data_IF_551262891417
#
_entry.id   IF_551262891417
#
_cell.length_a   1.000
_cell.length_b   1.000
_cell.length_c   1.000
_cell.angle_alpha   90.00
_cell.angle_beta   90.00
_cell.angle_gamma   90.00
#
_symmetry.space_group_name_H-M   'P 1'
#
loop_
_entity.id
_entity.type
_entity.pdbx_description
1 polymer ?
#
# COMPACT_ATOMS: atom_id res chain seq x y z
N UNK A 1 -6.75 13.11 -11.89
CA UNK A 1 -6.32 12.28 -12.50
C UNK A 1 -6.12 10.73 -12.58
N UNK A 2 -5.81 10.08 -11.01
CA UNK A 2 -5.95 8.76 -10.77
C UNK A 2 -7.27 8.55 -10.90
N UNK A 3 -8.50 8.99 -10.76
CA UNK A 3 -9.57 8.70 -11.03
C UNK A 3 -10.41 8.45 -12.57
N UNK A 4 -9.65 9.29 -12.97
CA UNK A 4 -9.72 8.94 -14.57
C UNK A 4 -9.31 8.01 -15.12
N UNK A 5 -7.79 7.88 -15.12
CA UNK A 5 -7.32 5.91 -15.09
C UNK A 5 -7.77 4.98 -14.65
N UNK A 6 -8.35 5.39 -13.28
CA UNK A 6 -9.02 4.48 -12.55
C UNK A 6 -10.96 4.11 -13.71
N UNK A 7 -11.25 4.76 -14.06
CA UNK A 7 -12.43 4.88 -15.05
C UNK A 7 -12.20 4.35 -16.14
N UNK A 8 -11.34 4.72 -16.85
CA UNK A 8 -10.90 4.75 -18.30
C UNK A 8 -10.56 3.24 -18.40
N UNK A 9 -9.92 2.78 -17.62
CA UNK A 9 -8.94 1.32 -17.78
C UNK A 9 -9.37 0.53 -16.57
N UNK A 10 -10.04 0.67 -15.61
CA UNK A 10 -10.38 0.05 -14.78
C UNK A 10 -12.05 -0.27 -14.63
N UNK A 11 -12.58 0.49 -15.73
CA UNK A 11 -14.34 0.05 -16.05
C UNK A 11 -14.04 -1.49 -17.05
N UNK A 12 -13.96 -3.34 -15.89
CA UNK A 12 -14.86 -3.96 -16.86
C UNK A 12 -15.99 -3.49 -17.71
N UNK A 13 -15.91 -3.29 -18.61
CA UNK A 13 -17.48 -3.27 -19.19
C UNK A 13 -18.30 -4.41 -18.09
N UNK A 14 -18.41 -4.24 -17.06
CA UNK A 14 -19.44 -5.18 -16.51
C UNK A 14 -20.70 -5.36 -17.48
N UNK A 15 -20.73 -6.75 -18.12
CA UNK A 15 -21.63 -6.74 -19.06
C UNK A 15 -22.95 -5.93 -18.91
N UNK A 16 -22.72 -4.97 -20.18
CA UNK A 16 -24.34 -4.46 -20.71
C UNK A 16 -24.44 -5.68 -21.71
N UNK A 17 -25.24 -6.38 -21.40
CA UNK A 17 -25.94 -7.39 -22.51
C UNK A 17 -27.08 -6.57 -22.56
N UNK A 18 -26.59 -5.56 -22.94
CA UNK A 18 -27.61 -4.58 -24.11
C UNK A 18 -26.78 -4.49 -25.64
N UNK A 19 -27.63 -5.18 -26.75
CA UNK A 19 -27.12 -4.59 -28.03
C UNK A 19 -26.54 -3.71 -28.34
N UNK A 20 -25.19 -3.43 -27.86
CA UNK A 20 -24.43 -2.03 -27.92
C UNK A 20 -23.74 -2.58 -29.68
N UNK A 21 -23.99 -1.90 -30.67
CA UNK A 21 -23.78 -2.23 -31.88
C UNK A 21 -22.02 -2.10 -32.05
N UNK A 22 -21.82 -2.88 -32.69
CA UNK A 22 -20.23 -3.30 -33.42
C UNK A 22 -19.48 -2.22 -33.27
N UNK A 23 -19.88 -0.78 -34.04
CA UNK A 23 -19.37 0.21 -33.97
C UNK A 23 -18.88 1.43 -32.49
N UNK A 24 -19.85 1.30 -31.79
CA UNK A 24 -19.39 1.47 -29.80
C UNK A 24 -18.75 0.64 -29.42
N UNK A 25 -18.25 -0.28 -29.74
CA UNK A 25 -17.52 -1.57 -28.88
C UNK A 25 -16.18 -1.19 -29.72
N UNK A 26 -15.78 -0.48 -30.91
CA UNK A 26 -14.37 -0.17 -31.81
C UNK A 26 -14.46 0.83 -30.93
N UNK A 27 -15.21 2.27 -30.56
CA UNK A 27 -15.43 3.51 -30.25
C UNK A 27 -14.46 3.29 -28.77
N UNK A 28 -14.87 2.62 -27.80
CA UNK A 28 -14.29 2.22 -27.08
C UNK A 28 -13.29 2.03 -26.52
N UNK A 29 -12.38 1.02 -26.90
CA UNK A 29 -11.80 -0.05 -27.67
C UNK A 29 -10.39 1.05 -27.87
N UNK A 30 -10.56 2.22 -29.12
CA UNK A 30 -10.10 3.33 -29.45
C UNK A 30 -9.65 4.13 -27.87
N UNK A 31 -11.33 4.89 -27.64
CA UNK A 31 -10.50 5.52 -26.47
C UNK A 31 -9.52 5.03 -25.38
N UNK A 32 -9.77 3.53 -24.70
CA UNK A 32 -8.86 3.19 -23.93
C UNK A 32 -7.33 3.06 -24.42
N UNK A 33 -7.34 2.82 -25.75
CA UNK A 33 -5.68 2.52 -26.02
C UNK A 33 -5.71 4.04 -25.97
N UNK A 34 -6.35 4.99 -26.49
CA UNK A 34 -5.63 6.51 -26.54
C UNK A 34 -5.11 6.36 -24.77
N UNK A 35 -6.25 6.76 -24.37
CA UNK A 35 -5.85 6.83 -22.68
C UNK A 35 -4.93 5.98 -22.05
N UNK A 36 -4.48 4.52 -22.10
CA UNK A 36 -3.35 3.93 -21.83
C UNK A 36 -1.70 5.15 -22.49
N UNK A 37 -1.94 4.67 -23.90
CA UNK A 37 -0.43 5.54 -24.46
C UNK A 37 -0.71 7.25 -23.67
N UNK A 38 -1.53 7.78 -22.94
CA UNK A 38 -1.20 9.04 -22.98
C UNK A 38 -0.83 9.05 -21.60
N UNK A 39 -1.13 7.64 -20.63
CA UNK A 39 -1.32 7.41 -19.32
C UNK A 39 0.63 6.86 -19.18
N UNK A 40 0.47 6.10 -20.05
CA UNK A 40 2.19 6.08 -20.60
C UNK A 40 3.72 6.81 -20.30
N UNK A 41 2.76 7.76 -21.36
CA UNK A 41 3.54 9.52 -22.03
C UNK A 41 3.61 10.04 -20.68
N UNK A 42 2.64 9.94 -20.11
CA UNK A 42 2.60 11.18 -18.35
C UNK A 42 3.95 10.47 -17.59
N UNK A 43 3.29 9.24 -17.41
CA UNK A 43 4.65 8.55 -16.65
C UNK A 43 5.78 8.92 -16.70
N UNK A 44 5.97 8.50 -18.28
CA UNK A 44 7.80 8.70 -18.57
C UNK A 44 8.31 10.17 -18.27
N UNK A 45 7.43 11.65 -18.20
CA UNK A 45 7.62 12.64 -18.54
C UNK A 45 7.51 13.19 -17.28
N UNK A 46 6.82 12.48 -16.35
CA UNK A 46 7.07 12.56 -14.50
C UNK A 46 7.42 12.11 -13.41
N UNK A 47 8.34 11.40 -13.95
CA UNK A 47 9.43 10.16 -13.00
C UNK A 47 9.60 11.06 -11.62
N UNK A 48 9.19 12.26 -11.08
CA UNK A 48 8.99 12.81 -10.14
C UNK A 48 8.55 12.38 -8.78
N UNK A 49 8.07 11.21 -8.87
CA UNK A 49 7.18 10.59 -7.71
C UNK A 49 7.60 11.07 -6.45
N UNK A 50 8.89 10.39 -6.44
CA UNK A 50 9.63 10.67 -5.44
C UNK A 50 9.93 12.07 -4.38
N UNK A 51 9.91 13.00 -5.24
CA UNK A 51 10.25 14.49 -5.11
C UNK A 51 8.51 14.99 -4.67
N UNK A 52 7.47 14.56 -5.27
CA UNK A 52 6.02 15.09 -4.91
C UNK A 52 5.80 14.29 -3.47
N UNK A 53 6.36 12.78 -3.03
CA UNK A 53 5.96 12.04 -2.02
C UNK A 53 6.70 13.17 -0.99
N UNK A 54 7.85 13.70 -1.38
CA UNK A 54 8.44 14.69 -0.04
C UNK A 54 7.70 15.96 0.41
N UNK A 55 6.67 16.22 -0.43
CA UNK A 55 5.76 17.52 -0.44
C UNK A 55 5.45 17.50 1.07
N UNK A 56 5.53 19.18 1.02
CA UNK A 56 4.58 19.46 2.94
C UNK A 56 3.58 19.36 2.60
N UNK A 57 2.77 19.23 1.84
CA UNK A 57 1.33 18.99 1.68
C UNK A 57 0.76 17.69 1.83
N UNK A 58 -0.26 17.37 2.81
CA UNK A 58 -0.64 16.19 3.09
C UNK A 58 -1.86 15.86 1.82
N UNK A 59 -2.28 16.60 0.80
CA UNK A 59 -3.19 16.41 0.22
C UNK A 59 -2.58 16.17 -1.34
N UNK A 60 -1.31 16.60 -1.35
CA UNK A 60 -0.55 16.78 -2.66
C UNK A 60 -0.03 14.88 -2.20
N UNK A 61 0.49 14.62 -1.48
CA UNK A 61 1.34 12.97 -0.86
C UNK A 61 0.33 12.40 -0.85
N UNK A 62 -1.38 12.49 -0.36
CA UNK A 62 -2.22 11.65 -0.57
C UNK A 62 -2.54 11.70 -1.97
N UNK A 63 -2.53 12.68 -2.62
CA UNK A 63 -3.25 11.99 -4.62
C UNK A 63 -2.01 11.24 -5.05
N UNK A 64 -0.74 11.83 -4.73
CA UNK A 64 0.63 10.82 -5.28
C UNK A 64 0.73 9.39 -4.72
N UNK A 65 0.29 9.09 -3.87
CA UNK A 65 -0.16 7.59 -3.24
C UNK A 65 -1.40 6.80 -4.32
N UNK A 66 -2.84 7.56 -4.29
CA UNK A 66 -3.09 6.96 -5.12
C UNK A 66 -3.29 6.96 -6.49
N UNK A 67 -2.75 8.05 -7.05
CA UNK A 67 -1.71 8.12 -8.64
C UNK A 67 -0.96 6.67 -8.72
N UNK A 68 -0.59 6.58 -7.81
CA UNK A 68 0.37 5.50 -8.02
C UNK A 68 0.43 4.17 -8.18
N UNK A 69 -1.12 3.78 -7.10
CA UNK A 69 -1.61 3.18 -7.29
C UNK A 69 -2.75 2.64 -8.75
N UNK A 70 -3.07 3.83 -8.98
CA UNK A 70 -3.65 3.68 -10.38
C UNK A 70 -2.70 2.95 -11.34
N UNK A 71 -1.47 3.56 -11.59
CA UNK A 71 -0.89 3.04 -11.78
C UNK A 71 -0.13 1.80 -12.12
N UNK A 72 0.35 1.35 -10.84
CA UNK A 72 0.57 0.08 -10.36
C UNK A 72 -1.17 -1.22 -11.15
N UNK A 73 -1.99 -0.60 -10.90
CA UNK A 73 -3.18 -1.46 -11.25
C UNK A 73 -2.86 -1.38 -12.50
N UNK A 74 -3.19 -0.63 -13.49
CA UNK A 74 -3.87 -0.16 -15.08
C UNK A 74 -2.48 -0.42 -15.72
N UNK A 75 -1.23 0.02 -15.59
CA UNK A 75 -0.05 0.02 -16.74
C UNK A 75 1.05 -0.23 -15.68
N UNK A 76 0.96 -1.19 -15.22
CA UNK A 76 2.35 -1.99 -14.61
C UNK A 76 3.65 -2.32 -15.46
N UNK A 77 3.18 -2.05 -16.34
CA UNK A 77 4.62 -2.24 -17.36
C UNK A 77 5.40 -1.05 -17.40
N UNK A 78 5.21 0.09 -17.26
CA UNK A 78 5.97 1.24 -16.98
C UNK A 78 6.78 1.19 -15.56
N UNK A 79 6.78 0.19 -14.91
CA UNK A 79 7.77 0.20 -13.69
C UNK A 79 8.86 -0.81 -14.31
N UNK A 80 9.54 0.06 -15.18
CA UNK A 80 11.10 -0.75 -15.26
C UNK A 80 11.92 -0.72 -14.11
N UNK A 81 13.50 -2.00 -14.38
CA UNK A 81 13.94 -1.71 -13.02
C UNK A 81 14.86 -0.78 -13.00
N UNK A 82 14.69 0.30 -13.46
CA UNK A 82 15.52 1.57 -12.77
C UNK A 82 14.62 1.81 -12.17
N UNK A 83 12.94 2.02 -12.55
CA UNK A 83 12.24 2.70 -11.77
C UNK A 83 11.87 2.47 -10.18
N UNK A 84 12.16 0.57 -10.31
CA UNK A 84 11.33 0.10 -9.27
C UNK A 84 12.85 -0.28 -8.06
N UNK A 85 13.87 0.25 -8.63
CA UNK A 85 14.85 0.39 -7.37
C UNK A 85 14.92 1.78 -6.86
N UNK A 86 14.24 2.88 -7.55
CA UNK A 86 14.23 4.14 -6.79
C UNK A 86 12.97 4.14 -6.22
N UNK A 87 11.96 3.58 -6.81
CA UNK A 87 10.53 3.51 -5.73
C UNK A 87 10.13 2.84 -4.71
N UNK A 88 10.92 1.18 -4.77
CA UNK A 88 10.42 0.08 -3.70
C UNK A 88 11.08 1.01 -2.53
N UNK A 89 12.11 1.19 -1.75
CA UNK A 89 12.37 1.94 -0.94
C UNK A 89 11.81 2.84 -0.14
N UNK A 90 11.21 4.10 -1.11
CA UNK A 90 9.88 4.92 -0.65
C UNK A 90 8.63 3.93 -0.18
N UNK A 91 7.94 3.52 -1.49
CA UNK A 91 6.61 3.12 -1.27
C UNK A 91 6.70 1.78 -0.19
N UNK A 92 7.61 0.68 0.04
CA UNK A 92 7.47 0.03 0.94
C UNK A 92 7.81 0.40 1.83
N UNK A 93 8.53 1.74 2.74
CA UNK A 93 9.17 2.15 3.54
C UNK A 93 8.01 3.69 3.66
N UNK A 94 6.92 3.83 3.56
CA UNK A 94 5.92 4.42 3.27
C UNK A 94 5.72 4.97 4.94
N UNK A 95 5.69 4.24 6.22
CA UNK A 95 5.72 3.80 7.07
C UNK A 95 6.28 5.59 8.03
N UNK A 96 6.87 6.26 7.75
CA UNK A 96 7.37 7.61 7.67
C UNK A 96 5.98 8.71 7.70
N UNK A 97 5.00 8.59 7.20
CA UNK A 97 3.83 9.04 6.75
C UNK A 97 3.47 9.86 8.28
N UNK A 98 3.53 10.93 8.53
CA UNK A 98 2.59 11.69 9.76
C UNK A 98 1.07 11.79 10.12
N UNK A 99 0.93 11.90 8.66
CA UNK A 99 -0.46 12.53 8.64
C UNK A 99 -1.86 11.92 8.40
N UNK A 100 -2.76 11.75 9.26
CA UNK A 100 -3.39 10.39 9.01
C UNK A 100 -4.25 10.15 7.81
N UNK A 101 -4.53 12.09 7.05
CA UNK A 101 -5.47 11.92 6.26
C UNK A 101 -4.79 11.09 4.84
N UNK A 102 -3.28 10.96 4.77
CA UNK A 102 -2.64 10.06 4.00
C UNK A 102 -2.63 8.65 3.92
N UNK A 103 -3.11 8.07 5.30
CA UNK A 103 -2.92 7.04 5.68
C UNK A 103 -3.74 5.69 4.56
N UNK A 104 -4.63 6.06 4.50
CA UNK A 104 -5.33 5.12 3.68
C UNK A 104 -4.75 5.08 2.29
N UNK A 105 -4.72 6.15 1.59
CA UNK A 105 -4.04 5.69 0.26
C UNK A 105 -3.04 5.17 0.32
N UNK A 106 -1.53 6.14 0.88
CA UNK A 106 -0.49 4.82 1.87
C UNK A 106 -0.60 3.44 1.52
N UNK A 107 -1.36 3.03 2.67
CA UNK A 107 -1.64 1.50 2.46
C UNK A 107 -2.13 0.95 1.36
N UNK A 108 -3.06 1.34 0.65
CA UNK A 108 -3.56 1.02 -0.51
C UNK A 108 -1.96 1.05 -1.92
N UNK A 109 -1.71 1.81 -1.63
CA UNK A 109 -0.17 1.45 -2.56
C UNK A 109 0.64 0.61 -2.07
N UNK A 110 1.04 0.44 -0.95
CA UNK A 110 1.96 -0.29 -0.24
C UNK A 110 1.57 -1.78 -0.84
N UNK A 111 0.44 -2.15 -0.11
CA UNK A 111 -0.62 -3.25 -0.42
C UNK A 111 -0.53 -3.95 -1.79
N UNK A 112 -1.16 -2.94 -2.67
CA UNK A 112 -0.98 -3.30 -4.40
C UNK A 112 0.57 -3.17 -4.99
N UNK A 113 1.18 -2.63 -4.13
CA UNK A 113 2.51 -2.70 -4.96
C UNK A 113 3.11 -3.77 -4.62
N UNK A 114 3.37 -4.52 -3.06
CA UNK A 114 3.73 -5.87 -2.88
C UNK A 114 3.67 -6.74 -3.28
N UNK A 115 2.17 -6.65 -3.93
CA UNK A 115 1.30 -7.86 -4.52
C UNK A 115 1.65 -7.78 -6.15
N UNK A 116 1.65 -6.63 -6.47
CA UNK A 116 1.92 -6.63 -8.49
C UNK A 116 3.67 -6.84 -8.24
N UNK A 117 3.93 -6.48 -7.30
CA UNK A 117 5.87 -6.49 -7.69
C UNK A 117 6.45 -7.01 -6.03
N UNK A 118 6.77 -8.41 -6.04
CA UNK A 118 7.03 -8.93 -5.05
C UNK A 118 8.68 -9.39 -5.33
N UNK A 119 9.17 -8.80 -6.51
CA UNK A 119 10.83 -8.35 -6.67
C UNK A 119 10.94 -7.34 -6.27
N UNK A 120 10.49 -6.08 -5.90
CA UNK A 120 10.46 -4.91 -5.24
C UNK A 120 11.13 -4.83 -3.91
N UNK A 121 11.20 -5.96 -3.33
CA UNK A 121 11.58 -6.39 -1.74
C UNK A 121 13.11 -6.25 -2.14
N UNK A 122 13.49 -7.28 -2.87
CA UNK A 122 15.06 -7.43 -3.66
C UNK A 122 15.55 -6.03 -3.41
N UNK A 123 15.46 -4.59 -4.12
CA UNK A 123 15.85 -3.48 -4.23
C UNK A 123 15.62 -2.23 -2.72
N UNK A 124 15.29 -3.42 -1.53
CA UNK A 124 14.99 -1.69 -0.25
C UNK A 124 15.94 -3.21 0.69
N UNK A 125 16.64 -2.14 1.81
CA UNK A 125 17.01 -3.15 2.85
C UNK A 125 15.76 -2.83 3.53
N UNK A 126 15.32 -4.04 3.90
CA UNK A 126 13.71 -4.32 4.47
C UNK A 126 13.70 -3.92 5.90
N UNK A 127 14.97 -4.45 6.76
CA UNK A 127 15.42 -4.37 8.02
C UNK A 127 15.31 -2.60 8.62
N UNK A 128 16.65 -2.08 7.86
CA UNK A 128 16.83 -0.80 8.05
C UNK A 128 15.86 -0.07 7.24
N UNK A 129 15.57 -0.18 6.54
CA UNK A 129 14.20 1.29 5.41
C UNK A 129 12.68 0.67 6.06
N UNK A 130 12.46 -0.37 6.18
CA UNK A 130 10.73 -0.75 6.08
C UNK A 130 10.71 -1.12 7.47
N UNK A 131 11.42 -2.07 8.01
CA UNK A 131 10.74 -2.33 9.39
C UNK A 131 11.05 -1.20 11.02
N UNK A 132 12.21 -0.85 10.54
CA UNK A 132 12.48 0.13 11.03
C UNK A 132 11.37 1.65 11.57
N UNK A 133 11.49 1.59 10.60
CA UNK A 133 9.75 2.45 10.13
C UNK A 133 8.40 2.08 10.19
N UNK A 134 8.05 1.26 10.24
CA UNK A 134 6.80 0.27 11.01
C UNK A 134 6.96 0.24 11.90
N UNK A 135 8.03 -0.21 12.46
CA UNK A 135 7.96 -0.07 14.10
C UNK A 135 7.86 1.13 14.95
N UNK A 136 8.25 2.14 14.32
CA UNK A 136 8.14 3.70 14.85
C UNK A 136 6.22 3.74 14.41
N UNK A 137 6.17 3.58 13.26
CA UNK A 137 4.64 3.87 13.04
C UNK A 137 3.47 3.10 14.26
N UNK A 138 3.71 1.87 14.42
CA UNK A 138 3.23 1.02 15.20
C UNK A 138 2.93 1.61 16.86
N UNK A 139 4.36 1.94 17.43
CA UNK A 139 4.90 2.87 18.66
C UNK A 139 3.92 4.19 18.39
N UNK A 140 4.07 4.69 17.29
CA UNK A 140 3.25 6.13 17.45
C UNK A 140 1.42 6.38 17.92
N UNK A 141 1.09 4.93 17.46
CA UNK A 141 -0.43 4.67 17.41
C UNK A 141 -0.78 4.80 16.00
N UNK A 142 -0.32 4.37 14.82
CA UNK A 142 -0.27 4.76 13.74
C UNK A 142 -0.36 6.04 13.11
N UNK A 143 0.05 6.92 13.89
CA UNK A 143 0.43 8.62 14.06
C UNK A 143 -1.27 8.89 13.76
N UNK A 144 -2.22 8.98 14.99
CA UNK A 144 -2.99 9.03 14.90
C UNK A 144 -4.52 9.11 14.37
N UNK A 145 -3.87 8.10 13.37
CA UNK A 145 -5.38 6.90 12.72
C UNK A 145 -6.13 6.50 14.17
N UNK A 146 -7.50 6.77 13.91
CA UNK A 146 -8.31 6.52 15.30
C UNK A 146 -8.67 4.92 14.99
N UNK A 147 -8.43 4.54 13.54
CA UNK A 147 -8.91 3.09 13.52
C UNK A 147 -6.94 2.49 12.97
N UNK A 148 -6.68 1.39 13.28
CA UNK A 148 -5.46 0.51 12.82
C UNK A 148 -6.15 -0.50 12.01
N UNK A 149 -6.15 -0.30 10.72
CA UNK A 149 -6.89 -1.16 9.90
C UNK A 149 -6.09 -2.58 9.67
N UNK A 150 -6.39 -3.48 10.52
CA UNK A 150 -6.03 -4.95 11.10
C UNK A 150 -5.89 -6.05 10.10
N UNK A 151 -6.99 -5.96 8.81
CA UNK A 151 -6.66 -6.42 7.48
C UNK A 151 -5.72 -6.24 7.11
N UNK A 152 -5.39 -4.69 6.54
CA UNK A 152 -3.79 -3.99 6.07
C UNK A 152 -2.88 -4.41 6.73
N UNK A 153 -2.66 -4.76 8.18
CA UNK A 153 -1.28 -5.16 9.04
C UNK A 153 -1.12 -6.59 8.38
N UNK A 154 -2.56 -7.63 8.74
CA UNK A 154 -1.93 -8.82 7.89
C UNK A 154 -1.80 -9.07 6.85
N UNK A 155 -2.03 -8.59 5.94
CA UNK A 155 -1.71 -8.22 4.48
C UNK A 155 -0.24 -8.03 3.90
N UNK A 156 0.23 -7.02 4.93
CA UNK A 156 1.11 -6.30 5.16
C UNK A 156 2.39 -7.06 5.24
N UNK A 157 1.77 -8.26 6.47
CA UNK A 157 2.70 -9.42 6.82
C UNK A 157 3.07 -10.20 5.98
N UNK A 158 1.79 -11.14 5.58
CA UNK A 158 1.95 -11.47 4.12
C UNK A 158 2.81 -11.52 3.21
N UNK A 159 3.13 -9.89 2.66
CA UNK A 159 3.90 -9.61 1.87
C UNK A 159 5.13 -9.64 2.06
N UNK A 160 5.81 -9.44 3.32
CA UNK A 160 7.06 -9.66 3.45
C UNK A 160 7.82 -10.68 3.15
N UNK A 161 8.54 -10.83 2.50
CA UNK A 161 9.20 -12.12 2.36
C UNK A 161 9.83 -12.94 3.44
N UNK A 162 9.41 -14.24 3.70
CA UNK A 162 9.55 -15.11 4.66
C UNK A 162 11.10 -14.88 5.45
N UNK A 163 11.97 -15.03 4.42
CA UNK A 163 13.90 -14.61 5.12
C UNK A 163 14.02 -13.37 5.37
N UNK A 164 13.24 -12.76 5.32
CA UNK A 164 13.39 -11.28 5.62
C UNK A 164 12.40 -10.86 7.46
N UNK A 165 11.70 -11.86 7.74
CA UNK A 165 10.75 -11.85 9.08
C UNK A 165 11.49 -13.47 10.06
N UNK A 166 12.67 -13.67 10.02
CA UNK A 166 12.88 -14.32 10.97
C UNK A 166 12.64 -14.44 12.38
N UNK A 167 12.18 -15.21 13.21
CA UNK A 167 12.61 -15.76 14.80
C UNK A 167 11.12 -15.11 15.71
N UNK A 168 11.34 -15.94 16.79
CA UNK A 168 10.72 -15.10 18.07
C UNK A 168 10.71 -13.46 17.82
N UNK A 169 11.54 -12.94 17.78
CA UNK A 169 12.44 -11.36 18.21
C UNK A 169 11.36 -10.84 17.12
N UNK A 170 10.67 -11.34 15.73
CA UNK A 170 9.98 -10.22 14.94
C UNK A 170 8.67 -10.26 15.68
N UNK A 171 8.20 -11.55 15.91
CA UNK A 171 7.02 -11.21 16.18
C UNK A 171 6.72 -10.83 17.80
N UNK A 172 7.67 -10.97 18.55
CA UNK A 172 7.73 -9.78 20.16
C UNK A 172 7.80 -8.45 19.61
N UNK A 173 8.84 -8.19 18.67
CA UNK A 173 8.93 -6.81 18.17
C UNK A 173 7.34 -6.03 17.76
N UNK A 174 6.60 -6.95 16.76
CA UNK A 174 5.77 -6.77 16.44
C UNK A 174 4.36 -6.50 17.31
N UNK A 175 4.50 -7.44 18.34
CA UNK A 175 3.02 -7.00 19.44
C UNK A 175 3.70 -6.56 20.31
N UNK A 176 4.78 -5.85 20.49
CA UNK A 176 5.21 -5.22 21.43
C UNK A 176 5.04 -3.75 20.80
N UNK A 177 5.72 -3.38 19.64
CA UNK A 177 5.56 -2.17 18.95
C UNK A 177 4.10 -1.93 19.11
N UNK A 178 3.08 -2.71 18.67
CA UNK A 178 1.39 -2.50 18.36
C UNK A 178 0.94 -2.30 19.78
N UNK A 179 1.12 -3.09 20.78
CA UNK A 179 0.95 -2.64 21.88
C UNK A 179 1.16 -1.47 22.63
N UNK A 180 2.34 -0.94 22.65
CA UNK A 180 2.75 0.47 22.85
C UNK A 180 1.81 1.43 22.23
N UNK A 181 2.03 1.16 21.04
CA UNK A 181 1.38 2.40 20.26
C UNK A 181 -0.06 2.61 21.02
N UNK A 182 -0.95 1.72 21.23
CA UNK A 182 -2.01 1.60 21.68
C UNK A 182 -2.09 2.51 23.65
N UNK A 183 -0.72 2.19 23.78
CA UNK A 183 -0.49 2.78 25.05
C UNK A 183 -0.36 4.39 25.16
N UNK A 184 0.22 4.83 23.77
CA UNK A 184 0.15 6.51 23.65
C UNK A 184 -0.85 7.24 23.09
N UNK A 185 -1.98 6.13 23.56
CA UNK A 185 -3.31 7.20 23.26
C UNK A 185 -4.47 6.92 24.13
N UNK A 186 -4.88 7.89 24.11
CA UNK A 186 -6.70 8.07 25.12
C UNK A 186 -7.63 7.20 24.55
N UNK A 187 -7.83 6.29 24.67
CA UNK A 187 -8.71 5.24 23.40
C UNK A 187 -10.12 5.11 24.35
N UNK A 188 -11.08 6.04 23.86
CA UNK A 188 -12.70 5.76 24.43
C UNK A 188 -12.72 3.96 24.37
N UNK A 189 -13.54 3.92 25.57
CA UNK A 189 -13.81 2.12 25.77
C UNK A 189 -14.39 1.85 24.81
N UNK A 190 -15.31 2.23 23.29
CA UNK A 190 -15.33 2.00 22.00
C UNK A 190 -14.09 1.06 21.08
N UNK A 191 -13.22 2.02 21.43
CA UNK A 191 -11.84 2.26 20.36
C UNK A 191 -10.80 0.70 21.60
N UNK A 192 -10.70 0.95 22.52
CA UNK A 192 -10.26 -0.08 23.46
C UNK A 192 -10.40 -1.47 23.12
N UNK A 193 -11.95 -1.32 23.16
CA UNK A 193 -12.32 -2.45 22.59
C UNK A 193 -12.12 -3.16 20.89
N UNK A 194 -12.26 -2.25 20.93
CA UNK A 194 -11.98 -2.56 18.81
C UNK A 194 -10.36 -2.97 18.61
N UNK A 195 -9.68 -2.27 19.69
CA UNK A 195 -8.03 -2.85 19.49
C UNK A 195 -7.78 -3.99 20.14
N UNK A 196 -8.48 -4.17 21.35
CA UNK A 196 -8.22 -6.16 21.30
C UNK A 196 -8.70 -7.11 21.07
N UNK A 197 -10.01 -6.73 20.44
CA UNK A 197 -10.94 -7.65 19.06
C UNK A 197 -9.45 -7.91 17.99
N UNK A 198 -8.96 -6.55 17.64
CA UNK A 198 -7.98 -7.48 16.44
C UNK A 198 -6.75 -7.61 17.04
N UNK A 199 -6.02 -7.10 17.87
CA UNK A 199 -5.10 -7.66 18.21
C UNK A 199 -5.45 -9.19 18.63
N UNK A 200 -6.62 -9.46 18.92
CA UNK A 200 -6.54 -11.24 18.85
C UNK A 200 -6.28 -12.14 17.90
N UNK A 201 -7.12 -11.16 16.84
CA UNK A 201 -7.09 -11.90 15.61
C UNK A 201 -5.76 -11.61 14.92
N UNK A 202 -5.04 -10.70 15.23
CA UNK A 202 -3.46 -10.92 15.01
C UNK A 202 -2.27 -11.83 15.40
N UNK A 203 -2.66 -11.53 17.12
CA UNK A 203 -2.32 -12.88 17.79
C UNK A 203 -2.75 -14.46 16.49
N UNK A 204 -4.11 -14.61 16.68
CA UNK A 204 -4.31 -15.62 15.93
C UNK A 204 -3.80 -15.96 14.48
N UNK A 205 -4.08 -14.73 13.47
CA UNK A 205 -2.88 -15.55 11.92
C UNK A 205 -1.53 -15.45 12.80
N UNK A 206 -0.58 -14.82 13.94
CA UNK A 206 0.67 -15.13 13.80
C UNK A 206 0.49 -16.78 14.25
N UNK A 207 -0.10 -17.54 15.37
CA UNK A 207 0.14 -18.86 15.85
C UNK A 207 -0.33 -19.49 14.59
N UNK A 208 -1.84 -19.23 13.49
CA UNK A 208 -1.57 -19.90 12.34
C UNK A 208 -0.49 -19.88 11.38
N UNK A 209 0.36 -18.56 11.32
CA UNK A 209 1.19 -19.10 10.79
C UNK A 209 2.67 -18.99 10.76
N UNK A 210 2.83 -19.78 12.36
CA UNK A 210 3.87 -19.80 13.25
C UNK A 210 5.35 -20.78 12.35
N UNK A 211 4.91 -21.33 10.97
CA UNK A 211 5.65 -22.06 10.37
C UNK A 211 6.65 -21.11 9.53
N UNK A 212 6.22 -19.37 9.47
CA UNK A 212 7.02 -19.01 8.76
C UNK A 212 7.59 -18.11 9.32
N UNK A 213 7.75 -18.32 10.59
CA UNK A 213 8.35 -17.49 11.83
C UNK A 213 9.32 -18.51 12.79
N UNK A 214 10.24 -19.59 11.86
CA UNK A 214 10.94 -20.47 12.73
C UNK A 214 11.63 -20.11 13.95
N UNK A 215 11.08 -20.94 14.82
CA UNK A 215 11.94 -20.55 16.16
C UNK A 215 13.06 -20.66 16.48
#
# INVERSE_FOLDING_TARGET
MATLIDILLGVKLQNCDVDSTSTEKRSLSKVRSNTLSSAEAAFCMHKCFLDVLKSKSAVIRSATYSLLTSYIKHVPHVFDEETMKKLSPTILGAFHEKDASCHSSMWDTILVFSRKFPEAWSYCNIHKVVLSRFWNFLQNGCYGSKQISYPRLVQFLDSIPPKAVMGQQFVFDFLHNLWDGRNQRQLSAADSLAFCIAFKHIFLWLLENVSRYPF
#
